data_IF_930574317089
#
_entry.id   IF_930574317089
#
_cell.length_a   1.000
_cell.length_b   1.000
_cell.length_c   1.000
_cell.angle_alpha   90.00
_cell.angle_beta   90.00
_cell.angle_gamma   90.00
#
_symmetry.space_group_name_H-M   'P 1'
#
loop_
_entity.id
_entity.type
_entity.pdbx_description
1 polymer ?
#
# COMPACT_ATOMS: atom_id res chain seq x y z
N UNK A 1 -17.44 16.34 -15.46
CA UNK A 1 -17.55 15.84 -13.83
C UNK A 1 -18.50 14.52 -13.79
N UNK A 2 -18.28 13.35 -14.49
CA UNK A 2 -18.69 11.99 -14.07
C UNK A 2 -17.22 11.48 -13.27
N UNK A 3 -16.22 11.61 -13.90
CA UNK A 3 -15.16 11.46 -13.33
C UNK A 3 -14.56 11.76 -12.18
N UNK A 4 -15.58 13.08 -11.50
CA UNK A 4 -15.19 13.54 -10.34
C UNK A 4 -15.71 12.59 -9.08
N UNK A 5 -17.04 11.85 -9.46
CA UNK A 5 -17.57 11.22 -8.39
C UNK A 5 -16.80 9.68 -7.97
N UNK A 6 -16.32 8.71 -8.56
CA UNK A 6 -15.68 8.15 -8.53
C UNK A 6 -13.71 8.74 -7.84
N UNK A 7 -13.51 9.85 -8.34
CA UNK A 7 -12.10 10.22 -8.31
C UNK A 7 -12.27 10.29 -6.57
N UNK A 8 -13.33 11.22 -6.24
CA UNK A 8 -13.88 11.76 -4.61
C UNK A 8 -13.64 10.20 -4.04
N UNK A 9 -14.32 9.13 -4.01
CA UNK A 9 -14.46 7.92 -3.29
C UNK A 9 -12.88 6.98 -3.35
N UNK A 10 -12.00 7.15 -4.34
CA UNK A 10 -10.64 6.55 -4.35
C UNK A 10 -9.80 7.49 -3.25
N UNK A 11 -9.93 8.70 -3.51
CA UNK A 11 -9.03 9.70 -2.32
C UNK A 11 -9.15 10.04 -1.28
N UNK A 12 -10.87 9.84 -0.87
CA UNK A 12 -11.29 9.11 0.83
C UNK A 12 -10.79 7.96 0.91
N UNK A 13 -10.80 6.92 -0.02
CA UNK A 13 -10.18 5.11 0.82
C UNK A 13 -8.66 5.59 0.91
N UNK A 14 -8.04 5.86 0.04
CA UNK A 14 -6.47 6.32 0.32
C UNK A 14 -6.20 7.11 1.47
N UNK A 15 -7.07 8.28 1.68
CA UNK A 15 -7.28 8.86 3.00
C UNK A 15 -7.59 7.86 4.52
N UNK A 16 -8.24 7.15 3.86
CA UNK A 16 -8.87 6.45 5.19
C UNK A 16 -7.53 5.25 5.25
N UNK A 17 -7.03 4.36 4.07
CA UNK A 17 -6.01 3.69 4.46
C UNK A 17 -4.76 4.11 4.96
N UNK A 18 -4.33 5.40 4.85
CA UNK A 18 -3.27 6.00 5.25
C UNK A 18 -3.43 5.99 6.80
N UNK A 19 -4.72 6.36 7.57
CA UNK A 19 -4.82 6.58 9.23
C UNK A 19 -4.75 4.75 9.45
N UNK A 20 -5.89 3.70 9.24
CA UNK A 20 -5.54 2.53 9.56
C UNK A 20 -3.96 2.23 10.00
N UNK A 21 -3.68 2.61 8.32
CA UNK A 21 -2.08 1.51 8.26
C UNK A 21 -1.17 2.12 9.45
N UNK A 22 -1.61 3.77 9.65
CA UNK A 22 -0.90 4.56 11.32
C UNK A 22 -1.24 4.11 12.57
N UNK A 23 -2.30 3.58 12.46
CA UNK A 23 -3.30 2.62 13.81
C UNK A 23 -2.44 1.59 13.91
N UNK A 24 -2.26 0.64 12.55
CA UNK A 24 -1.79 -0.64 12.96
C UNK A 24 -0.58 -0.64 13.57
N UNK A 25 0.28 0.29 12.99
CA UNK A 25 2.12 0.64 13.36
C UNK A 25 1.57 0.83 14.93
N UNK A 26 1.13 1.64 15.36
CA UNK A 26 1.23 2.20 16.92
C UNK A 26 0.82 0.94 17.57
N UNK A 27 -0.37 0.30 16.82
CA UNK A 27 -0.91 -0.87 18.16
C UNK A 27 0.22 -1.99 17.73
N UNK A 28 1.29 -2.30 16.69
CA UNK A 28 2.88 -2.98 17.00
C UNK A 28 3.90 -2.89 17.54
N UNK A 29 3.95 -1.56 17.91
CA UNK A 29 4.68 -0.64 18.93
C UNK A 29 4.38 -1.32 20.08
N UNK A 30 3.17 -0.89 21.00
CA UNK A 30 2.58 -1.42 21.94
C UNK A 30 2.97 -2.69 22.17
N UNK A 31 2.58 -3.54 21.03
CA UNK A 31 2.83 -4.79 21.37
C UNK A 31 4.27 -5.35 21.55
N UNK A 32 4.74 -4.93 20.67
CA UNK A 32 6.54 -4.67 20.65
C UNK A 32 7.04 -4.38 22.50
N UNK A 33 6.33 -3.62 22.95
CA UNK A 33 7.13 -2.70 24.10
C UNK A 33 6.61 -3.94 25.06
N UNK A 34 5.21 -4.87 24.99
CA UNK A 34 5.09 -5.39 26.15
C UNK A 34 5.84 -6.66 26.40
N UNK A 35 6.37 -6.90 24.88
CA UNK A 35 7.21 -8.45 24.52
C UNK A 35 8.60 -8.68 25.03
N UNK A 36 9.12 -6.75 24.58
CA UNK A 36 10.59 -6.87 24.37
C UNK A 36 10.60 -5.76 25.35
N UNK A 37 9.97 -5.17 26.72
CA UNK A 37 10.50 -4.52 27.42
C UNK A 37 11.20 -3.32 27.32
N UNK A 38 11.70 -2.94 25.77
CA UNK A 38 11.24 -1.78 25.26
C UNK A 38 10.61 -1.30 23.97
N UNK A 39 10.71 -0.12 24.16
CA UNK A 39 9.84 1.15 23.14
C UNK A 39 10.90 1.38 21.92
N UNK A 40 10.31 0.74 20.39
CA UNK A 40 11.49 1.14 19.67
C UNK A 40 10.45 1.42 18.77
N UNK A 41 9.15 2.61 18.78
CA UNK A 41 8.87 2.99 18.35
C UNK A 41 9.61 3.73 16.82
N UNK A 42 10.84 4.56 17.16
CA UNK A 42 11.62 4.73 16.09
C UNK A 42 11.90 3.62 14.86
N UNK A 43 12.29 2.70 15.08
CA UNK A 43 12.69 1.40 14.15
C UNK A 43 11.76 1.00 13.86
N UNK A 44 10.34 0.86 14.13
CA UNK A 44 8.76 0.16 13.70
C UNK A 44 8.55 1.54 12.05
N UNK A 45 8.98 2.49 13.04
CA UNK A 45 8.19 3.97 11.77
C UNK A 45 9.50 3.76 10.53
N UNK A 46 10.57 3.97 11.31
CA UNK A 46 11.74 4.22 10.04
C UNK A 46 11.79 2.95 8.72
N UNK A 47 11.38 1.61 9.29
CA UNK A 47 10.61 0.25 8.57
C UNK A 47 9.90 0.54 7.17
N UNK A 48 8.60 1.09 8.34
CA UNK A 48 7.49 1.85 7.89
C UNK A 48 7.97 2.31 6.37
N UNK A 49 8.57 3.46 6.22
CA UNK A 49 9.33 4.38 5.68
C UNK A 49 10.08 3.79 4.23
N UNK A 50 10.83 2.92 5.03
CA UNK A 50 11.89 1.99 3.81
C UNK A 50 10.95 1.17 3.15
N UNK A 51 10.18 0.57 3.95
CA UNK A 51 9.33 -0.37 2.99
C UNK A 51 8.18 -0.19 1.91
N UNK A 52 7.98 1.48 2.22
CA UNK A 52 7.29 2.46 1.03
C UNK A 52 8.01 3.05 0.13
N UNK A 53 9.36 3.33 0.45
CA UNK A 53 10.57 3.57 -0.53
C UNK A 53 10.81 2.44 -1.45
N UNK A 54 11.19 1.36 -0.82
CA UNK A 54 10.90 -0.14 -1.47
C UNK A 54 10.01 -0.17 -3.12
N UNK A 55 8.34 -0.14 -2.24
CA UNK A 55 7.55 -0.35 -2.99
C UNK A 55 7.02 0.65 -3.79
N UNK A 56 7.45 1.43 -3.65
CA UNK A 56 7.50 2.48 -4.95
C UNK A 56 8.82 2.50 -6.47
N UNK A 57 9.92 1.83 -5.89
CA UNK A 57 10.45 1.64 -6.65
C UNK A 57 10.38 0.18 -7.47
N UNK A 58 10.03 -1.10 -6.74
CA UNK A 58 9.12 -1.49 -7.50
C UNK A 58 8.16 -1.63 -8.18
N UNK A 59 7.40 -0.56 -8.07
CA UNK A 59 6.00 -0.10 -8.73
C UNK A 59 6.48 0.60 -9.79
N UNK A 60 7.75 1.23 -9.87
CA UNK A 60 8.08 1.66 -10.88
C UNK A 60 8.70 1.12 -12.02
N UNK A 61 9.29 0.13 -11.89
CA UNK A 61 10.11 -1.09 -12.62
C UNK A 61 9.13 -1.87 -13.12
N UNK A 62 8.23 -2.07 -12.43
CA UNK A 62 6.82 -3.09 -12.84
C UNK A 62 6.26 -1.80 -14.37
N UNK A 63 5.45 -0.67 -13.68
CA UNK A 63 5.35 0.47 -14.85
C UNK A 63 6.45 0.53 -15.93
N UNK A 64 8.16 0.37 -16.21
CA UNK A 64 8.50 0.67 -17.11
C UNK A 64 8.71 -0.89 -18.20
N UNK A 65 8.52 -1.89 -17.35
CA UNK A 65 8.42 -3.36 -17.91
C UNK A 65 6.88 -3.04 -19.11
N UNK A 66 5.97 -2.63 -18.21
CA UNK A 66 4.71 -3.06 -18.56
C UNK A 66 4.94 -2.11 -20.10
N UNK A 67 5.31 -0.59 -19.92
CA UNK A 67 5.54 0.18 -21.00
C UNK A 67 6.17 -0.89 -22.27
N UNK A 68 7.38 -0.84 -22.10
CA UNK A 68 7.94 -1.72 -22.98
C UNK A 68 7.56 -2.86 -23.85
N UNK A 69 6.84 -3.60 -22.91
CA UNK A 69 6.10 -4.76 -23.77
C UNK A 69 4.56 -3.95 -24.26
N UNK A 70 4.29 -3.19 -24.58
CA UNK A 70 3.15 -2.61 -24.69
C UNK A 70 3.61 -1.75 -26.04
N UNK A 71 5.09 -1.93 -26.35
CA UNK A 71 5.67 -1.09 -27.42
C UNK A 71 5.79 0.15 -27.64
N UNK A 72 4.81 0.57 -26.32
CA UNK A 72 4.95 2.26 -26.31
C UNK A 72 6.11 2.84 -26.12
N UNK A 73 6.90 3.21 -27.33
CA UNK A 73 8.04 3.69 -26.89
C UNK A 73 8.43 5.20 -26.47
N UNK A 74 9.58 5.22 -25.31
CA UNK A 74 9.62 6.61 -24.45
C UNK A 74 10.13 7.73 -24.70
N UNK A 75 9.54 8.20 -26.20
CA UNK A 75 9.67 8.72 -27.08
C UNK A 75 8.88 9.70 -26.33
N UNK A 76 9.27 10.92 -25.83
CA UNK A 76 8.48 12.25 -24.95
C UNK A 76 8.07 13.28 -26.01
N UNK A 77 7.49 13.03 -26.96
CA UNK A 77 7.10 13.58 -27.89
C UNK A 77 5.53 13.45 -28.05
N UNK A 78 4.98 14.43 -27.99
CA UNK A 78 3.49 14.30 -28.13
C UNK A 78 2.73 13.91 -29.21
N UNK A 79 3.61 13.54 -29.79
CA UNK A 79 3.22 12.44 -31.69
C UNK A 79 3.07 10.81 -31.00
N UNK A 80 3.82 10.37 -29.96
CA UNK A 80 3.99 9.26 -29.30
C UNK A 80 2.19 8.80 -28.86
N UNK A 81 1.99 9.92 -27.73
CA UNK A 81 0.30 9.81 -27.93
C UNK A 81 -0.38 9.52 -28.57
N UNK A 82 -0.49 10.08 -29.91
CA UNK A 82 -1.21 10.03 -31.42
C UNK A 82 -1.33 8.58 -31.58
N UNK A 83 -0.02 7.96 -31.82
CA UNK A 83 0.39 6.61 -32.53
C UNK A 83 -0.36 5.62 -31.00
N UNK A 84 -0.51 5.79 -29.74
CA UNK A 84 -1.02 4.63 -29.23
C UNK A 84 -2.57 4.69 -29.24
N UNK A 85 -3.05 5.82 -30.00
CA UNK A 85 -4.47 5.47 -30.48
C UNK A 85 -5.28 4.65 -31.84
N UNK A 86 -3.84 4.36 -31.86
CA UNK A 86 -4.13 3.32 -33.52
C UNK A 86 -3.91 1.86 -33.34
N UNK A 87 -3.73 1.42 -32.29
CA UNK A 87 -3.78 0.27 -31.46
C UNK A 87 -4.35 -0.03 -30.51
N UNK A 88 -5.35 -0.22 -30.88
CA UNK A 88 -6.70 -0.44 -29.92
C UNK A 88 -6.24 -1.92 -28.79
N UNK A 89 -4.89 -3.31 -29.38
CA UNK A 89 -4.46 -4.04 -29.05
C UNK A 89 -3.12 -3.41 -27.36
N UNK A 90 -2.45 -2.51 -27.91
CA UNK A 90 -1.33 -2.14 -26.62
C UNK A 90 -2.33 -1.32 -25.37
N UNK A 91 -3.38 -0.62 -26.20
CA UNK A 91 -4.01 0.18 -25.46
C UNK A 91 -4.82 -0.59 -24.27
N UNK A 92 -5.63 -1.57 -24.70
CA UNK A 92 -6.37 -2.63 -23.98
C UNK A 92 -5.11 -3.59 -23.08
N UNK A 93 -4.40 -3.99 -23.60
CA UNK A 93 -2.82 -4.73 -22.37
C UNK A 93 -2.42 -3.50 -21.66
N UNK A 94 -2.08 -2.34 -21.83
CA UNK A 94 -1.81 -1.57 -20.69
C UNK A 94 -3.03 -1.12 -20.10
N UNK A 95 -4.15 -0.93 -19.99
CA UNK A 95 -5.34 -1.10 -19.35
C UNK A 95 -5.81 -2.12 -18.37
N UNK A 96 -5.41 -3.50 -19.11
CA UNK A 96 -5.70 -4.40 -17.89
C UNK A 96 -4.42 -5.02 -17.22
N UNK A 97 -3.11 -4.57 -17.48
CA UNK A 97 -2.10 -4.60 -16.43
C UNK A 97 -1.95 -3.82 -15.85
N UNK A 98 -2.35 -2.39 -15.76
CA UNK A 98 -2.75 -1.26 -14.71
C UNK A 98 -3.63 -1.63 -13.76
N UNK A 99 -4.57 -2.22 -14.20
CA UNK A 99 -6.04 -2.60 -13.57
C UNK A 99 -5.82 -3.59 -12.53
N UNK A 100 -5.46 -4.88 -13.75
CA UNK A 100 -5.61 -6.14 -12.81
C UNK A 100 -4.28 -6.41 -12.14
N UNK A 101 -2.98 -6.38 -12.30
CA UNK A 101 -1.94 -6.63 -11.37
C UNK A 101 -2.14 -5.60 -9.92
N UNK A 102 -2.56 -4.34 -9.71
CA UNK A 102 -2.97 -3.81 -8.54
C UNK A 102 -3.75 -4.62 -7.74
N UNK A 103 -4.96 -4.75 -8.47
CA UNK A 103 -6.44 -5.70 -7.91
C UNK A 103 -5.65 -7.67 -7.06
N UNK A 104 -4.75 -8.13 -8.29
CA UNK A 104 -4.54 -9.19 -7.80
C UNK A 104 -3.80 -8.96 -6.51
N UNK A 105 -2.64 -7.61 -6.63
CA UNK A 105 -1.10 -7.66 -5.30
C UNK A 105 -2.50 -7.22 -4.17
N UNK A 106 -3.13 -6.32 -4.46
CA UNK A 106 -3.98 -6.27 -3.06
C UNK A 106 -4.95 -7.28 -2.55
N UNK A 107 -5.81 -8.30 -3.70
CA UNK A 107 -5.95 -9.00 -3.20
C UNK A 107 -5.15 -10.77 -2.06
N UNK A 108 -3.75 -10.50 -2.71
CA UNK A 108 -3.19 -11.25 -2.12
C UNK A 108 -2.72 -10.76 -0.53
N UNK A 109 -2.43 -9.17 -0.91
CA UNK A 109 -2.18 -8.15 0.76
C UNK A 109 -3.36 -8.65 1.50
N UNK A 110 -4.37 -8.89 1.08
CA UNK A 110 -5.33 -8.49 1.91
C UNK A 110 -5.61 -10.02 2.56
N UNK A 111 -5.22 -11.15 1.79
CA UNK A 111 -5.26 -12.45 1.96
C UNK A 111 -4.43 -12.91 3.48
N UNK A 112 -3.07 -12.73 2.94
CA UNK A 112 -1.80 -12.67 3.93
C UNK A 112 -2.25 -11.60 5.48
N UNK A 113 -2.44 -10.63 5.33
CA UNK A 113 -3.04 -10.24 6.24
C UNK A 113 -4.34 -10.48 7.01
N UNK A 114 -5.28 -11.07 6.81
CA UNK A 114 -6.22 -12.02 7.24
C UNK A 114 -5.74 -12.85 7.66
N UNK A 115 -4.94 -13.95 7.16
CA UNK A 115 -4.48 -14.85 7.86
C UNK A 115 -3.23 -14.99 9.11
N UNK A 116 -2.32 -13.42 8.86
CA UNK A 116 -1.45 -13.35 9.59
C UNK A 116 -1.86 -12.56 10.84
N UNK A 117 -2.71 -11.74 10.71
CA UNK A 117 -2.91 -11.13 11.61
C UNK A 117 -3.44 -11.28 13.07
N UNK A 118 -2.59 -10.98 13.98
CA UNK A 118 -2.71 -11.43 15.31
C UNK A 118 -3.38 -10.91 16.50
N UNK A 119 -3.32 -9.16 16.31
CA UNK A 119 -3.46 -8.56 16.55
C UNK A 119 -4.65 -8.31 17.00
N UNK A 120 -5.77 -9.16 17.57
CA UNK A 120 -7.72 -8.56 17.57
C UNK A 120 -7.78 -7.99 18.70
N UNK A 121 -8.69 -6.94 18.15
CA UNK A 121 -8.97 -5.99 19.21
C UNK A 121 -9.14 -6.52 20.73
N UNK A 122 -9.50 -7.65 21.05
CA UNK A 122 -9.27 -8.18 22.17
C UNK A 122 -8.20 -8.02 22.77
N UNK A 123 -6.74 -8.64 22.85
CA UNK A 123 -5.69 -8.77 22.32
C UNK A 123 -4.97 -7.41 22.86
N UNK A 124 -5.30 -6.33 22.16
CA UNK A 124 -5.15 -4.86 22.05
C UNK A 124 -5.77 -4.41 23.69
N UNK A 125 -7.29 -5.26 23.81
CA UNK A 125 -7.72 -4.18 25.30
C UNK A 125 -6.52 -5.14 26.10
N UNK A 126 -6.37 -6.30 26.10
CA UNK A 126 -5.14 -7.51 27.23
C UNK A 126 -4.01 -6.51 27.52
N UNK A 127 -3.49 -6.19 26.10
CA UNK A 127 -1.71 -4.85 25.94
C UNK A 127 -1.77 -4.03 26.64
N UNK A 128 -3.17 -3.08 26.20
CA UNK A 128 -3.32 -1.51 26.95
C UNK A 128 -3.53 -1.24 28.30
N UNK A 129 -4.11 -2.31 28.86
CA UNK A 129 -4.48 -2.68 30.79
C UNK A 129 -2.56 -3.15 31.26
N UNK A 130 -2.13 -4.02 30.62
CA UNK A 130 -0.66 -4.64 31.27
C UNK A 130 0.13 -3.26 30.83
N UNK A 131 0.47 -2.98 30.05
CA UNK A 131 1.06 -1.27 29.84
C UNK A 131 0.99 -0.45 30.74
N UNK A 132 -0.71 -0.34 30.89
CA UNK A 132 -1.14 0.50 31.54
C UNK A 132 -0.87 0.38 33.69
N UNK A 133 -0.85 -0.61 34.12
CA UNK A 133 -0.29 -1.21 34.97
C UNK A 133 1.35 -1.28 35.45
N UNK A 134 2.30 -1.57 34.10
CA UNK A 134 3.64 -1.55 33.97
C UNK A 134 4.06 -0.06 34.17
N UNK A 135 3.46 0.89 33.92
CA UNK A 135 4.01 2.39 33.73
C UNK A 135 3.09 3.09 35.39
N UNK A 136 2.27 2.36 35.93
CA UNK A 136 1.84 3.21 37.42
C UNK A 136 2.54 2.25 38.31
N UNK A 137 3.62 1.03 38.25
CA UNK A 137 4.38 0.57 39.29
C UNK A 137 5.73 1.47 39.24
#
# INVERSE_FOLDING_TARGET
>A
YILMIPGFFIFTAFGMLTVLTTVFLANTVDYGELKNNRRDESVIFSMQTFVVKLASGVAAMIASICLTISNISNDTSTEAAAMVSDSYTSVAVLRMTMTVLPIIGLLVAVFIFAKKYILTDEKLGEINQELAHRHKA
#
